data_IF_109273239116
#
_entry.id   IF_109273239116
#
_cell.length_a   1.000
_cell.length_b   1.000
_cell.length_c   1.000
_cell.angle_alpha   90.00
_cell.angle_beta   90.00
_cell.angle_gamma   90.00
#
_symmetry.space_group_name_H-M   'P 1'
#
loop_
_entity.id
_entity.type
_entity.pdbx_description
1 polymer ?
#
# COMPACT_ATOMS: atom_id res chain seq x y z
N UNK A 1 23.32 2.11 5.12
CA UNK A 1 22.37 2.88 4.34
C UNK A 1 21.27 2.96 5.51
N UNK A 2 20.36 4.20 5.29
CA UNK A 2 18.72 3.91 5.69
C UNK A 2 17.90 3.17 5.50
N UNK A 3 16.91 2.69 6.12
CA UNK A 3 15.88 2.16 5.96
C UNK A 3 14.49 2.84 6.04
N UNK A 4 13.51 2.91 5.49
CA UNK A 4 12.00 3.68 5.40
C UNK A 4 11.38 2.46 5.90
N UNK A 5 10.23 2.44 7.19
CA UNK A 5 9.17 1.73 6.94
C UNK A 5 8.03 2.89 7.02
N UNK A 6 6.74 2.45 6.23
CA UNK A 6 5.76 3.18 6.42
C UNK A 6 4.75 1.86 6.09
N UNK A 7 3.79 2.49 7.46
CA UNK A 7 2.38 2.18 7.35
C UNK A 7 1.08 3.21 7.40
N UNK A 8 0.13 2.57 6.21
CA UNK A 8 -1.06 3.17 6.36
C UNK A 8 -2.20 2.64 6.61
N UNK A 9 -2.70 2.45 8.42
CA UNK A 9 -3.64 2.34 8.79
C UNK A 9 -5.05 3.04 8.91
N UNK A 10 -5.88 2.03 7.81
CA UNK A 10 -7.06 2.46 8.01
C UNK A 10 -8.05 1.08 8.48
N UNK A 11 -9.45 1.53 8.24
CA UNK A 11 -10.58 0.73 8.39
C UNK A 11 -10.49 -0.29 7.63
N UNK A 12 -11.25 -1.25 7.57
CA UNK A 12 -11.13 -2.77 6.96
C UNK A 12 -11.10 -2.44 5.33
N UNK A 13 -9.58 -2.74 4.83
CA UNK A 13 -9.98 -2.62 3.09
C UNK A 13 -10.46 -4.25 2.87
N UNK A 14 -11.09 -3.77 1.75
CA UNK A 14 -11.95 -5.35 1.27
C UNK A 14 -10.74 -6.55 0.58
N UNK A 15 -10.69 -7.30 1.18
CA UNK A 15 -9.97 -8.64 0.58
C UNK A 15 -9.10 -8.57 -0.16
N UNK A 16 -10.17 -8.98 -1.69
CA UNK A 16 -9.86 -8.35 -3.15
C UNK A 16 -9.06 -7.69 -3.58
N UNK A 17 -9.11 -6.49 -2.72
CA UNK A 17 -7.89 -5.41 -3.05
C UNK A 17 -6.91 -5.41 -2.19
N UNK A 18 -6.44 -6.23 -0.83
CA UNK A 18 -5.39 -5.87 -0.38
C UNK A 18 -4.49 -5.71 -1.14
N UNK A 19 -3.73 -6.73 -1.37
CA UNK A 19 -2.35 -7.22 -2.69
C UNK A 19 -2.45 -6.30 -3.62
N UNK A 20 -3.38 -6.33 -4.70
CA UNK A 20 -2.97 -5.46 -5.54
C UNK A 20 -3.06 -3.40 -4.71
N UNK A 21 -3.17 -3.34 -3.92
CA UNK A 21 -3.37 -1.51 -3.51
C UNK A 21 -1.83 -1.59 -2.62
N UNK A 22 -1.38 -3.04 -1.90
CA UNK A 22 -0.10 -3.37 -1.52
C UNK A 22 0.83 -3.31 -2.63
N UNK A 23 0.80 -3.56 -3.65
CA UNK A 23 1.88 -3.37 -5.12
C UNK A 23 1.50 -1.82 -5.32
N UNK A 24 0.66 -1.32 -5.41
CA UNK A 24 0.19 -0.34 -6.28
C UNK A 24 0.96 0.61 -5.30
N UNK A 25 1.01 0.83 -3.83
CA UNK A 25 1.62 1.60 -3.20
C UNK A 25 3.12 1.28 -3.18
N UNK A 26 3.67 0.27 -2.86
CA UNK A 26 4.89 -0.04 -3.44
C UNK A 26 5.65 0.62 -4.16
N UNK A 27 5.30 0.64 -5.70
CA UNK A 27 5.12 1.05 -7.09
C UNK A 27 5.10 2.46 -7.37
N UNK A 28 4.01 3.05 -6.55
CA UNK A 28 4.37 4.43 -6.09
C UNK A 28 5.62 5.09 -5.38
N UNK A 29 6.12 4.48 -4.38
CA UNK A 29 6.54 5.09 -3.52
C UNK A 29 8.01 5.05 -4.28
N UNK A 30 8.11 3.58 -4.91
CA UNK A 30 9.46 3.12 -5.50
C UNK A 30 9.74 3.87 -6.38
N UNK A 31 9.12 4.67 -7.81
CA UNK A 31 8.75 5.47 -8.77
C UNK A 31 9.29 6.62 -8.57
N UNK A 32 8.39 7.00 -7.32
CA UNK A 32 8.82 8.58 -6.68
C UNK A 32 10.11 8.61 -6.33
N UNK A 33 10.51 7.39 -5.46
CA UNK A 33 12.04 8.06 -5.07
C UNK A 33 13.27 8.15 -6.00
N UNK A 34 12.80 7.07 -7.20
CA UNK A 34 13.62 6.91 -8.30
C UNK A 34 13.81 8.24 -8.74
N UNK A 35 12.54 8.34 -9.11
CA UNK A 35 12.02 9.94 -9.99
C UNK A 35 13.00 11.29 -9.17
N UNK A 36 13.15 10.97 -7.82
CA UNK A 36 13.91 12.19 -7.06
C UNK A 36 15.03 12.05 -6.99
N UNK A 37 15.85 10.92 -7.90
CA UNK A 37 17.45 10.34 -7.68
C UNK A 37 17.65 9.87 -6.61
N UNK A 38 16.89 9.27 -5.64
CA UNK A 38 17.36 8.29 -4.61
C UNK A 38 17.41 6.85 -5.24
N UNK A 39 17.87 6.14 -4.59
CA UNK A 39 18.26 4.66 -5.02
C UNK A 39 17.66 4.22 -3.76
N UNK A 40 17.80 2.45 -3.74
CA UNK A 40 17.43 1.85 -2.99
C UNK A 40 17.72 0.39 -3.27
N UNK A 41 18.41 -0.57 -1.85
CA UNK A 41 18.42 -2.19 -2.47
C UNK A 41 17.61 -3.06 -2.46
N UNK A 42 16.03 -2.78 -1.89
CA UNK A 42 15.03 -3.65 -1.86
C UNK A 42 13.68 -2.74 -1.10
N UNK A 43 12.40 -3.67 -1.54
CA UNK A 43 10.89 -2.99 -1.11
C UNK A 43 10.50 -4.32 -1.18
N UNK A 44 10.09 -4.52 0.18
CA UNK A 44 9.24 -5.53 0.26
C UNK A 44 7.63 -4.79 0.80
N UNK A 45 6.08 -5.06 0.41
CA UNK A 45 5.12 -4.94 0.55
C UNK A 45 4.95 -6.02 1.81
N UNK A 46 3.57 -5.50 2.13
CA UNK A 46 2.80 -6.07 3.17
C UNK A 46 1.69 -5.24 3.58
N UNK A 47 0.36 -6.18 4.12
CA UNK A 47 -0.36 -6.15 3.83
C UNK A 47 -1.58 -6.91 5.09
N UNK A 48 -2.58 -5.98 5.70
CA UNK A 48 -3.69 -7.03 6.41
C UNK A 48 -5.26 -6.06 6.29
N UNK A 49 -6.00 -6.48 6.92
CA UNK A 49 -7.73 -5.75 6.68
C UNK A 49 -7.39 -4.16 6.89
N UNK A 50 -6.62 -3.63 8.12
CA UNK A 50 -6.30 -2.67 8.20
C UNK A 50 -5.17 -1.85 7.99
N UNK A 51 -4.17 -2.47 7.33
CA UNK A 51 -3.14 -2.37 6.81
C UNK A 51 -2.45 -1.94 5.73
N UNK A 52 -1.96 -1.28 4.88
CA UNK A 52 -0.46 -1.59 3.80
C UNK A 52 0.92 -0.91 4.63
N UNK A 53 1.60 -1.64 4.13
CA UNK A 53 2.88 -1.04 4.82
C UNK A 53 4.06 -1.42 4.03
N UNK A 54 5.16 -0.95 4.04
CA UNK A 54 6.36 -0.86 3.04
C UNK A 54 7.56 -1.21 3.67
N UNK A 55 8.72 -2.24 3.40
CA UNK A 55 9.96 -1.77 4.30
C UNK A 55 10.88 -2.02 3.00
N UNK A 56 11.27 -0.69 3.09
CA UNK A 56 12.35 -0.22 1.98
C UNK A 56 14.06 0.42 2.59
N UNK A 57 14.67 -0.94 1.97
CA UNK A 57 16.15 -0.92 2.80
C UNK A 57 16.97 -0.57 1.84
N UNK A 58 17.97 0.17 2.55
CA UNK A 58 19.05 0.30 1.91
C UNK A 58 19.01 1.93 1.12
N UNK A 59 18.38 2.95 1.08
CA UNK A 59 17.69 3.93 0.65
C UNK A 59 19.11 5.05 0.98
N UNK A 60 19.21 6.10 -0.08
CA UNK A 60 20.51 6.97 -0.18
C UNK A 60 19.81 7.79 0.52
N UNK A 61 20.70 8.40 1.40
CA UNK A 61 20.83 9.67 2.32
C UNK A 61 20.47 10.75 1.80
N UNK A 62 20.45 10.97 0.24
CA UNK A 62 20.65 11.87 -0.47
C UNK A 62 20.40 11.95 -2.16
N UNK A 63 19.78 12.62 -2.39
CA UNK A 63 19.89 12.34 -4.11
C UNK A 63 20.93 12.99 -4.33
N UNK A 64 21.58 12.61 -5.51
CA UNK A 64 22.63 13.01 -6.44
C UNK A 64 22.55 14.41 -6.84
N UNK A 65 23.68 15.63 -6.94
CA UNK A 65 23.29 17.03 -7.52
C UNK A 65 23.19 16.74 -8.79
N UNK A 66 22.53 17.42 -9.40
CA UNK A 66 21.59 16.99 -10.93
C UNK A 66 22.30 18.54 -11.30
N UNK A 67 23.22 18.04 -12.54
CA UNK A 67 23.89 19.25 -13.27
C UNK A 67 23.39 18.83 -14.85
N UNK A 68 22.72 20.59 -14.53
CA UNK A 68 21.50 20.32 -15.97
C UNK A 68 22.08 21.33 -16.97
N UNK A 69 22.53 21.05 -18.62
CA UNK A 69 23.39 22.24 -19.40
C UNK A 69 21.63 22.77 -20.57
N UNK A 70 21.38 24.17 -20.03
CA UNK A 70 20.11 24.58 -20.92
C UNK A 70 21.24 25.38 -22.18
N UNK A 71 20.58 25.13 -23.02
CA UNK A 71 21.23 25.66 -24.66
C UNK A 71 20.26 26.98 -24.81
N UNK A 72 20.96 27.76 -24.67
CA UNK A 72 20.34 29.47 -24.86
C UNK A 72 20.64 29.95 -26.38
N UNK A 73 19.95 31.20 -26.53
CA UNK A 73 19.86 31.56 -27.76
C UNK A 73 21.04 31.73 -28.20
N UNK A 74 21.45 32.29 -29.87
CA UNK A 74 22.56 33.10 -30.30
C UNK A 74 22.98 34.18 -29.15
N UNK A 75 24.13 34.49 -29.02
CA UNK A 75 24.69 35.63 -28.90
C UNK A 75 24.51 37.26 -29.26
N UNK A 76 24.00 36.85 -31.19
CA UNK A 76 23.58 37.76 -31.87
C UNK A 76 21.59 37.83 -31.44
N UNK A 77 21.33 37.45 -30.67
CA UNK A 77 19.48 37.22 -30.91
C UNK A 77 19.24 38.28 -30.19
N UNK A 78 17.84 38.83 -30.19
CA UNK A 78 17.10 39.77 -29.69
C UNK A 78 17.20 39.78 -27.89
N UNK A 79 17.54 40.72 -27.58
CA UNK A 79 17.15 41.08 -25.55
C UNK A 79 15.86 39.94 -25.24
N UNK A 80 14.85 40.12 -25.86
CA UNK A 80 13.40 39.35 -25.52
C UNK A 80 13.83 37.83 -25.31
N UNK A 81 14.84 37.32 -26.24
CA UNK A 81 15.02 35.79 -26.45
C UNK A 81 15.91 35.84 -25.28
N UNK A 82 17.03 36.35 -24.81
CA UNK A 82 17.95 36.18 -23.89
C UNK A 82 17.11 36.38 -22.79
N UNK A 83 16.49 37.82 -22.22
CA UNK A 83 15.74 37.72 -21.38
C UNK A 83 14.64 36.17 -20.49
N UNK A 84 13.98 35.81 -21.85
CA UNK A 84 13.15 34.01 -21.79
C UNK A 84 14.29 32.93 -21.47
N UNK A 85 15.50 33.15 -21.60
CA UNK A 85 16.95 32.56 -21.49
C UNK A 85 17.13 31.87 -20.18
N UNK A 86 16.79 33.48 -19.88
CA UNK A 86 17.73 33.87 -18.43
C UNK A 86 16.61 33.49 -17.45
N UNK A 87 15.41 33.62 -17.54
CA UNK A 87 14.28 33.14 -17.03
C UNK A 87 14.05 31.68 -16.67
N UNK A 88 13.83 30.87 -17.94
CA UNK A 88 14.54 29.58 -17.71
C UNK A 88 15.42 28.88 -16.84
N UNK A 89 16.42 29.24 -17.30
CA UNK A 89 17.69 29.27 -16.41
C UNK A 89 17.94 29.39 -15.05
N UNK A 90 17.35 30.39 -14.41
CA UNK A 90 17.24 30.82 -13.17
C UNK A 90 18.12 31.95 -13.36
N UNK A 91 18.93 32.53 -14.14
CA UNK A 91 20.31 33.62 -13.79
C UNK A 91 19.85 34.50 -14.03
N UNK A 92 20.47 35.72 -12.94
CA UNK A 92 20.34 37.18 -13.05
C UNK A 92 20.51 37.69 -13.83
N UNK A 93 21.76 36.78 -14.48
CA UNK A 93 22.60 38.18 -15.75
C UNK A 93 23.30 37.12 -16.63
N UNK A 94 22.96 37.57 -18.12
CA UNK A 94 24.03 36.94 -19.09
C UNK A 94 25.29 36.56 -18.49
N UNK A 95 26.03 37.45 -17.71
CA UNK A 95 27.49 36.96 -17.18
C UNK A 95 27.49 35.56 -16.82
N UNK A 96 26.63 35.77 -16.27
CA UNK A 96 26.54 33.89 -15.50
C UNK A 96 26.29 32.90 -16.89
N UNK A 97 25.85 33.51 -17.48
CA UNK A 97 25.82 32.04 -18.87
C UNK A 97 27.28 31.74 -19.90
N UNK A 98 27.65 30.52 -19.87
CA UNK A 98 29.17 30.47 -20.72
C UNK A 98 28.43 30.50 -22.36
N UNK A 99 29.41 31.06 -23.01
CA UNK A 99 29.22 30.90 -24.25
C UNK A 99 29.92 29.97 -24.93
N UNK A 100 29.40 29.10 -25.57
CA UNK A 100 29.53 27.97 -26.48
C UNK A 100 30.06 28.49 -28.05
N UNK A 101 31.07 28.42 -28.84
CA UNK A 101 31.15 28.49 -30.02
C UNK A 101 31.00 27.02 -30.71
N UNK A 102 30.07 26.86 -31.36
CA UNK A 102 30.13 25.85 -32.61
C UNK A 102 30.41 26.13 -33.98
N UNK A 103 31.18 25.98 -34.33
CA UNK A 103 31.60 26.04 -36.21
C UNK A 103 30.66 26.29 -36.69
N UNK A 104 29.63 25.36 -37.02
CA UNK A 104 28.27 25.78 -38.02
C UNK A 104 27.21 26.83 -37.73
N UNK A 105 27.03 26.67 -36.35
CA UNK A 105 25.92 27.51 -35.82
C UNK A 105 26.30 28.74 -34.92
N UNK A 106 27.51 28.95 -35.54
CA UNK A 106 27.97 30.37 -34.37
C UNK A 106 27.63 30.22 -32.99
N UNK A 107 27.96 31.40 -32.41
CA UNK A 107 27.64 31.63 -30.45
C UNK A 107 27.04 31.43 -30.23
N UNK A 108 26.45 30.74 -29.03
CA UNK A 108 25.34 30.40 -28.58
C UNK A 108 25.95 30.23 -26.95
N UNK A 109 24.59 31.04 -26.04
CA UNK A 109 24.70 30.67 -24.52
C UNK A 109 24.09 29.90 -24.17
N UNK A 110 25.25 29.35 -23.00
CA UNK A 110 25.04 28.20 -22.20
C UNK A 110 25.00 28.03 -20.71
N UNK A 111 23.86 28.12 -20.31
CA UNK A 111 23.90 28.01 -18.45
C UNK A 111 24.03 26.59 -18.09
N UNK A 112 24.87 26.39 -16.98
CA UNK A 112 24.97 24.97 -16.80
C UNK A 112 24.17 25.27 -15.00
N UNK A 113 23.73 24.51 -14.55
CA UNK A 113 22.70 24.56 -13.53
C UNK A 113 23.00 23.55 -12.17
N UNK A 114 23.57 23.30 -11.37
CA UNK A 114 23.71 22.74 -10.39
C UNK A 114 22.44 22.91 -9.21
N UNK A 115 21.83 21.74 -9.32
CA UNK A 115 20.72 22.09 -8.03
C UNK A 115 21.27 20.89 -7.06
N UNK A 116 21.63 20.97 -5.91
CA UNK A 116 22.22 20.43 -4.86
C UNK A 116 21.40 19.18 -4.69
N UNK A 117 21.66 18.09 -4.56
CA UNK A 117 20.87 16.89 -4.22
C UNK A 117 20.30 16.79 -2.45
N UNK A 118 19.43 16.42 -2.45
CA UNK A 118 18.13 16.77 -1.03
C UNK A 118 18.01 15.84 -0.34
N UNK A 119 17.85 16.03 0.96
CA UNK A 119 18.33 15.32 1.63
C UNK A 119 16.60 14.08 1.64
N UNK A 120 17.45 12.60 1.77
CA UNK A 120 16.08 11.83 1.62
C UNK A 120 14.42 11.86 2.11
N UNK A 121 14.79 12.53 3.82
CA UNK A 121 13.94 12.60 4.78
C UNK A 121 12.86 13.66 3.61
N UNK A 122 13.35 15.12 3.26
CA UNK A 122 12.54 15.65 2.58
C UNK A 122 11.99 15.62 1.43
N UNK A 123 12.31 14.61 0.58
CA UNK A 123 11.72 14.11 -0.54
C UNK A 123 10.76 12.90 -0.09
N UNK A 124 10.76 12.62 0.64
CA UNK A 124 9.66 11.29 1.00
C UNK A 124 8.69 12.39 2.12
N UNK A 125 9.26 13.41 2.57
CA UNK A 125 8.10 14.36 3.15
C UNK A 125 6.71 14.86 2.14
N UNK A 126 7.73 15.12 0.56
CA UNK A 126 6.71 15.68 -0.46
C UNK A 126 6.08 14.59 -1.03
N UNK A 127 6.83 13.42 -0.83
CA UNK A 127 6.03 12.02 -1.73
C UNK A 127 5.02 11.75 -1.18
N UNK A 128 4.49 11.13 0.29
CA UNK A 128 4.66 10.57 0.69
C UNK A 128 2.62 11.48 0.90
N UNK A 129 2.45 12.36 0.87
CA UNK A 129 0.67 13.09 0.77
C UNK A 129 1.01 13.06 -0.92
N UNK A 130 1.34 13.30 -1.87
CA UNK A 130 1.16 12.90 -2.85
C UNK A 130 0.91 11.85 -3.68
N UNK A 131 1.15 10.69 -3.35
CA UNK A 131 1.04 9.20 -3.15
C UNK A 131 -0.29 8.94 -3.08
N UNK A 132 -0.34 9.03 -1.46
CA UNK A 132 -1.30 8.80 -1.13
C UNK A 132 -2.63 9.60 -1.32
N UNK A 133 -2.64 11.00 -1.78
CA UNK A 133 -3.85 11.82 -2.83
C UNK A 133 -4.14 10.86 -3.76
N UNK A 134 -3.01 10.51 -4.63
CA UNK A 134 -3.35 9.85 -5.88
C UNK A 134 -3.73 8.66 -5.95
N UNK A 135 -3.88 7.78 -4.78
CA UNK A 135 -4.12 6.57 -4.77
C UNK A 135 -4.98 5.64 -5.63
N UNK A 136 -4.92 5.13 -6.30
CA UNK A 136 -5.65 4.45 -7.73
C UNK A 136 -6.72 3.43 -6.96
N UNK A 137 -7.44 3.97 -5.96
CA UNK A 137 -8.20 2.74 -5.45
C UNK A 137 -9.39 2.94 -6.48
N UNK A 138 -10.06 1.58 -7.21
CA UNK A 138 -11.28 1.54 -7.68
C UNK A 138 -12.48 1.97 -7.26
N UNK A 139 -12.60 2.10 -5.48
CA UNK A 139 -13.77 2.65 -4.84
C UNK A 139 -13.01 3.34 -3.75
N UNK A 140 -13.68 4.58 -3.68
CA UNK A 140 -13.14 5.18 -2.45
C UNK A 140 -14.24 5.69 -1.89
N UNK A 141 -14.07 6.30 -0.67
CA UNK A 141 -14.97 7.12 0.19
C UNK A 141 -14.13 8.43 0.99
N UNK A 142 -14.96 9.54 1.26
CA UNK A 142 -14.67 11.01 1.72
C UNK A 142 -15.11 10.37 3.65
N UNK A 143 -15.14 10.78 4.55
CA UNK A 143 -15.37 11.07 5.92
C UNK A 143 -15.06 12.55 6.87
N UNK A 144 -15.77 11.99 7.98
CA UNK A 144 -15.41 13.09 8.92
C UNK A 144 -16.37 14.59 8.46
N UNK A 145 -16.24 15.34 9.46
CA UNK A 145 -17.09 16.95 9.75
C UNK A 145 -16.58 17.86 8.11
N UNK A 146 -15.05 17.46 7.59
CA UNK A 146 -14.16 18.23 6.73
C UNK A 146 -14.61 18.12 5.36
N UNK A 147 -15.30 16.66 5.09
CA UNK A 147 -16.15 16.23 3.76
C UNK A 147 -17.31 16.67 3.11
N UNK A 148 -17.69 17.31 4.27
CA UNK A 148 -19.63 17.81 3.78
C UNK A 148 -19.22 19.12 2.88
N UNK A 149 -20.50 19.70 2.27
CA UNK A 149 -20.43 20.43 1.42
C UNK A 149 -19.57 22.30 1.91
N UNK A 150 -18.65 22.72 1.03
CA UNK A 150 -17.56 23.54 1.08
C UNK A 150 -18.70 24.82 1.87
N UNK A 151 -18.02 25.00 2.69
CA UNK A 151 -18.75 26.54 3.67
C UNK A 151 -19.68 26.07 4.82
N UNK A 152 -20.06 24.92 4.81
CA UNK A 152 -21.20 24.87 6.09
C UNK A 152 -20.29 24.04 7.02
N UNK A 153 -20.32 24.66 8.38
CA UNK A 153 -20.14 23.79 9.44
C UNK A 153 -20.71 23.04 9.74
N UNK A 154 -19.79 22.33 10.84
CA UNK A 154 -19.99 21.02 11.30
C UNK A 154 -19.37 21.18 12.67
N UNK A 155 -20.42 21.99 14.06
CA UNK A 155 -19.37 21.92 14.87
C UNK A 155 -18.34 23.28 14.60
N UNK A 156 -16.85 22.75 15.13
CA UNK A 156 -15.79 23.57 14.85
C UNK A 156 -14.72 23.34 13.71
N UNK A 157 -15.33 22.40 12.68
CA UNK A 157 -14.50 21.90 11.52
C UNK A 157 -15.96 22.25 10.38
N UNK A 158 -15.11 23.03 9.56
CA UNK A 158 -16.07 23.52 7.97
C UNK A 158 -15.37 22.74 7.24
N UNK A 159 -16.70 22.41 6.22
CA UNK A 159 -16.51 21.57 5.42
C UNK A 159 -15.96 22.03 3.76
N UNK A 160 -14.56 20.55 3.30
CA UNK A 160 -14.29 20.98 2.31
C UNK A 160 -14.79 20.51 0.89
N UNK A 161 -16.04 19.79 1.45
CA UNK A 161 -15.98 19.31 0.20
C UNK A 161 -15.06 18.41 -0.34
N UNK A 162 -14.93 18.58 -1.85
CA UNK A 162 -14.27 17.57 -3.11
C UNK A 162 -12.67 17.40 -2.77
N UNK A 163 -12.03 18.94 -1.85
CA UNK A 163 -10.87 18.75 -1.16
C UNK A 163 -10.50 17.57 0.12
N UNK A 164 -10.99 16.96 0.46
CA UNK A 164 -10.84 16.03 1.60
C UNK A 164 -10.15 15.15 0.41
N UNK A 165 -9.22 14.44 1.49
CA UNK A 165 -8.76 13.29 1.04
C UNK A 165 -10.05 12.01 0.88
N UNK A 166 -9.55 11.36 -0.03
CA UNK A 166 -10.24 9.79 -0.51
C UNK A 166 -9.65 8.65 -0.26
N UNK A 167 -10.10 7.98 0.27
CA UNK A 167 -9.56 6.37 0.71
C UNK A 167 -10.42 5.15 0.66
N UNK A 168 -10.03 4.05 0.10
CA UNK A 168 -10.88 2.99 0.44
C UNK A 168 -11.83 3.20 1.56
N UNK A 169 -11.18 3.12 2.64
CA UNK A 169 -11.95 3.28 4.05
C UNK A 169 -11.42 4.12 4.93
N UNK A 170 -11.43 5.08 5.91
CA UNK A 170 -10.85 5.79 6.69
C UNK A 170 -9.84 5.44 7.02
N UNK A 171 -8.63 6.38 6.40
CA UNK A 171 -7.63 6.10 7.23
C UNK A 171 -7.29 6.63 8.71
N UNK A 172 -6.53 6.03 9.50
CA UNK A 172 -6.76 6.42 10.47
C UNK A 172 -5.51 7.06 11.00
N UNK A 173 -4.23 6.53 10.75
CA UNK A 173 -2.96 7.11 11.27
C UNK A 173 -1.96 6.78 10.01
N UNK A 174 -0.89 7.27 10.03
CA UNK A 174 0.32 7.27 9.45
C UNK A 174 1.68 6.67 10.26
N UNK A 175 2.36 6.18 10.02
CA UNK A 175 3.29 5.32 10.58
C UNK A 175 4.54 5.70 9.56
N UNK A 176 5.82 6.73 9.65
CA UNK A 176 6.81 6.82 8.73
C UNK A 176 8.21 7.00 9.16
N UNK A 177 8.92 6.41 9.51
CA UNK A 177 10.12 6.45 9.84
C UNK A 177 11.25 6.00 9.03
N UNK A 178 12.71 6.74 8.64
CA UNK A 178 13.75 7.03 8.47
C UNK A 178 14.85 6.74 9.15
N UNK A 179 15.82 5.87 8.91
CA UNK A 179 16.99 5.83 9.73
C UNK A 179 18.17 4.92 9.17
N UNK A 180 19.45 4.88 9.62
CA UNK A 180 20.11 3.86 9.85
C UNK A 180 20.22 2.73 10.74
N UNK A 181 20.34 1.62 10.30
CA UNK A 181 20.76 0.68 11.28
C UNK A 181 21.07 0.93 12.56
N UNK A 182 22.31 1.90 12.71
CA UNK A 182 23.25 2.01 13.68
C UNK A 182 22.61 3.40 14.36
N UNK A 183 21.95 4.08 14.33
CA UNK A 183 21.23 5.55 14.67
C UNK A 183 19.73 5.29 14.88
N UNK A 184 18.92 5.77 15.96
CA UNK A 184 17.57 5.84 16.35
C UNK A 184 16.93 6.82 14.65
N UNK A 185 15.85 6.19 14.44
CA UNK A 185 14.88 6.74 12.82
C UNK A 185 14.75 7.81 13.45
N UNK A 186 14.38 8.81 12.42
CA UNK A 186 13.68 10.31 12.82
C UNK A 186 12.22 9.56 11.98
N UNK A 187 11.11 10.08 12.41
CA UNK A 187 9.86 10.48 12.13
C UNK A 187 9.62 11.77 11.26
N UNK A 188 9.56 11.05 9.36
CA UNK A 188 9.43 11.52 8.62
C UNK A 188 7.79 12.62 8.75
N UNK A 189 8.24 14.04 8.82
CA UNK A 189 7.05 14.68 9.03
C UNK A 189 6.74 15.30 8.01
N UNK A 190 5.04 15.11 7.56
CA UNK A 190 4.39 15.10 7.28
C UNK A 190 2.63 15.04 7.74
N UNK A 191 1.88 15.61 7.18
CA UNK A 191 0.29 15.57 7.32
C UNK A 191 -0.98 15.45 6.14
N UNK A 192 -1.61 14.91 6.08
CA UNK A 192 -2.91 14.82 5.32
C UNK A 192 -3.79 14.66 6.05
N UNK A 193 -4.95 15.80 5.68
CA UNK A 193 -6.25 15.89 6.17
C UNK A 193 -6.28 16.08 7.97
N UNK A 194 -5.51 16.38 8.47
CA UNK A 194 -5.02 16.38 10.01
C UNK A 194 -4.78 14.80 10.65
N UNK A 195 -4.26 14.31 9.57
CA UNK A 195 -3.50 12.84 9.99
C UNK A 195 -1.91 13.00 9.92
N UNK A 196 -1.08 13.68 11.24
CA UNK A 196 -0.09 13.59 10.88
C UNK A 196 0.70 11.87 11.45
N UNK A 197 1.88 11.92 10.29
CA UNK A 197 2.68 11.17 10.36
C UNK A 197 3.85 11.24 11.94
N UNK A 198 3.78 9.35 12.05
CA UNK A 198 4.74 9.76 13.26
C UNK A 198 5.35 8.14 13.14
N UNK A 199 5.89 7.41 14.71
CA UNK A 199 6.41 6.35 14.67
C UNK A 199 5.06 5.29 15.44
N UNK A 200 3.54 5.42 15.65
CA UNK A 200 3.55 4.82 16.44
C UNK A 200 2.20 3.98 15.60
N UNK A 201 2.29 3.02 15.51
CA UNK A 201 0.88 1.33 15.44
C UNK A 201 0.74 1.30 16.51
N UNK A 202 -0.77 0.25 15.90
CA UNK A 202 -2.01 -0.51 17.00
C UNK A 202 -1.42 -1.99 16.76
N UNK A 203 -2.12 -2.65 18.10
CA UNK A 203 -2.03 -3.93 17.78
C UNK A 203 -3.51 -4.55 17.35
N UNK A 204 -3.74 -5.62 17.42
CA UNK A 204 -5.72 -5.95 17.13
C UNK A 204 -6.23 -5.50 17.94
N UNK A 205 -7.47 -5.33 17.07
CA UNK A 205 -8.49 -4.41 17.54
C UNK A 205 -9.59 -4.68 19.13
N UNK A 206 -9.08 -5.98 19.29
CA UNK A 206 -9.79 -6.53 20.07
C UNK A 206 -9.15 -6.85 21.47
N UNK A 207 -7.90 -7.90 20.58
CA UNK A 207 -7.03 -8.77 21.75
C UNK A 207 -5.88 -7.85 22.08
N UNK A 208 -5.60 -6.57 21.65
CA UNK A 208 -4.36 -5.82 22.16
C UNK A 208 -4.09 -4.40 21.40
N UNK A 209 -5.23 -3.79 21.53
CA UNK A 209 -5.80 -2.86 21.05
C UNK A 209 -5.02 -1.03 21.24
N UNK A 210 -3.44 -1.52 22.27
CA UNK A 210 -3.03 -0.74 22.13
C UNK A 210 -1.82 -0.01 21.49
N UNK A 211 -1.56 1.56 21.97
CA UNK A 211 -0.40 1.68 20.60
C UNK A 211 0.99 1.38 21.08
N UNK A 212 1.33 1.57 20.00
CA UNK A 212 2.98 0.53 19.82
C UNK A 212 3.92 1.49 19.14
N UNK A 213 5.01 2.21 20.04
CA UNK A 213 5.42 2.76 19.52
C UNK A 213 7.00 2.02 18.95
N UNK A 214 7.59 1.67 17.35
CA UNK A 214 8.44 1.32 16.93
C UNK A 214 9.20 2.30 16.11
N UNK A 215 10.09 1.48 15.69
CA UNK A 215 11.72 2.32 15.12
C UNK A 215 11.88 1.82 13.57
N UNK A 216 11.80 0.74 13.69
CA UNK A 216 11.76 0.38 12.10
C UNK A 216 11.37 -0.90 11.77
N UNK A 217 11.62 -1.71 10.62
CA UNK A 217 10.49 -3.27 10.06
C UNK A 217 10.64 -4.19 11.17
N UNK A 218 11.82 -4.05 11.52
CA UNK A 218 11.95 -5.70 12.59
C UNK A 218 11.55 -5.32 13.74
N UNK A 219 11.47 -4.31 14.34
CA UNK A 219 10.96 -3.90 15.84
C UNK A 219 9.26 -4.07 15.59
N UNK A 220 8.79 -3.89 14.24
CA UNK A 220 7.60 -3.35 14.06
C UNK A 220 6.75 -4.50 13.81
N UNK A 221 7.22 -5.67 13.05
CA UNK A 221 6.88 -6.84 12.68
C UNK A 221 6.83 -7.56 14.36
N UNK A 222 7.63 -7.49 14.87
CA UNK A 222 7.82 -8.17 16.29
C UNK A 222 6.87 -7.71 17.30
N UNK A 223 6.46 -6.65 17.42
CA UNK A 223 5.45 -6.23 18.05
C UNK A 223 4.43 -6.23 17.44
N UNK A 224 4.11 -6.12 16.30
CA UNK A 224 2.29 -6.34 15.93
C UNK A 224 2.40 -7.63 15.81
N UNK A 225 3.51 -8.63 16.30
CA UNK A 225 3.01 -10.57 16.05
C UNK A 225 2.58 -10.77 18.04
N UNK A 226 3.30 -9.92 18.30
CA UNK A 226 2.95 -9.74 19.92
C UNK A 226 1.67 -9.34 20.29
N UNK A 227 1.11 -8.51 19.49
CA UNK A 227 0.27 -8.03 19.59
C UNK A 227 -1.20 -8.23 18.43
N UNK A 228 -1.11 -9.28 18.30
CA UNK A 228 -1.74 -10.73 17.77
C UNK A 228 -2.22 -10.09 16.57
N UNK A 229 -0.82 -9.32 15.43
CA UNK A 229 -1.00 -9.30 14.31
C UNK A 229 -0.65 -9.84 13.15
N UNK A 230 -0.24 -10.73 12.69
CA UNK A 230 0.26 -11.68 11.64
C UNK A 230 0.25 -10.64 10.38
N UNK A 231 1.58 -10.00 10.03
CA UNK A 231 1.47 -8.71 8.66
C UNK A 231 1.70 -9.17 7.37
N UNK A 232 2.50 -10.46 7.36
CA UNK A 232 2.64 -11.43 6.09
C UNK A 232 1.37 -11.81 6.15
N UNK A 233 0.80 -11.99 4.87
CA UNK A 233 -0.61 -12.34 4.51
C UNK A 233 -0.36 -13.98 3.92
N UNK A 234 0.78 -14.18 3.50
CA UNK A 234 1.02 -15.58 2.83
C UNK A 234 1.29 -16.54 4.04
N UNK A 235 2.16 -15.69 5.56
CA UNK A 235 2.02 -16.39 6.16
C UNK A 235 0.96 -16.96 7.31
N UNK A 236 -0.37 -15.48 7.03
CA UNK A 236 -1.85 -16.13 7.31
C UNK A 236 -2.36 -16.92 6.85
N UNK A 237 -2.30 -17.24 5.68
CA UNK A 237 -2.45 -18.51 5.20
C UNK A 237 -1.82 -19.86 5.01
N UNK A 238 -0.58 -19.94 5.30
CA UNK A 238 -0.01 -20.71 5.89
C UNK A 238 -0.61 -21.32 7.22
N UNK A 239 -0.75 -20.62 8.15
CA UNK A 239 -1.55 -20.68 9.66
C UNK A 239 -3.30 -21.22 9.59
N UNK A 240 -3.73 -20.64 8.75
CA UNK A 240 -5.00 -20.94 7.89
C UNK A 240 -5.16 -22.53 7.61
N UNK A 241 -4.43 -22.74 6.74
CA UNK A 241 -4.39 -24.45 6.01
C UNK A 241 -4.02 -25.14 6.72
N UNK A 242 -2.65 -25.28 7.35
CA UNK A 242 -2.18 -25.84 8.39
C UNK A 242 -3.19 -26.44 9.41
N UNK A 243 -3.53 -25.17 10.14
CA UNK A 243 -4.58 -25.51 11.14
C UNK A 243 -6.32 -25.94 11.06
N UNK A 244 -6.13 -25.78 9.85
CA UNK A 244 -7.61 -26.63 9.25
C UNK A 244 -7.73 -27.54 9.01
N UNK A 245 -6.39 -28.05 8.20
CA UNK A 245 -5.66 -29.65 7.65
C UNK A 245 -5.76 -30.32 9.76
N UNK A 246 -5.24 -29.90 10.35
CA UNK A 246 -4.79 -30.17 11.31
C UNK A 246 -5.95 -30.68 12.26
N UNK A 247 -6.48 -29.60 12.22
CA UNK A 247 -8.16 -29.93 13.03
C UNK A 247 -9.44 -30.53 12.47
N UNK A 248 -9.08 -30.72 10.78
CA UNK A 248 -9.87 -31.76 10.19
C UNK A 248 -9.59 -33.15 10.36
N UNK A 249 -8.15 -33.50 10.38
CA UNK A 249 -7.55 -34.66 10.53
C UNK A 249 -8.14 -35.43 11.96
N UNK A 250 -7.45 -34.64 13.08
CA UNK A 250 -8.01 -34.84 14.67
C UNK A 250 -9.39 -35.69 14.32
N UNK A 251 -10.33 -34.63 13.56
CA UNK A 251 -11.50 -35.38 13.84
C UNK A 251 -11.84 -36.63 12.85
N UNK A 252 -10.94 -37.04 12.07
CA UNK A 252 -11.36 -38.06 11.19
C UNK A 252 -12.01 -37.19 9.55
N UNK A 253 -11.33 -35.84 9.43
CA UNK A 253 -12.05 -35.18 8.41
C UNK A 253 -10.94 -34.80 7.24
N UNK A 254 -11.25 -34.47 6.37
CA UNK A 254 -9.94 -34.18 5.41
C UNK A 254 -10.70 -32.76 4.57
N UNK A 255 -10.04 -31.91 4.93
CA UNK A 255 -10.11 -30.42 4.38
C UNK A 255 -10.80 -30.26 2.90
N UNK A 256 -11.48 -29.64 2.56
CA UNK A 256 -11.57 -29.82 1.09
C UNK A 256 -11.22 -27.77 0.50
N UNK A 257 -9.92 -28.25 0.26
CA UNK A 257 -9.12 -27.04 -0.18
C UNK A 257 -9.98 -26.27 -1.21
N UNK A 258 -8.97 -24.79 -0.94
CA UNK A 258 -10.45 -23.84 -2.21
C UNK A 258 -9.51 -22.54 -2.12
N UNK A 259 -8.51 -22.63 -2.63
CA UNK A 259 -7.52 -21.24 -2.56
C UNK A 259 -8.07 -19.76 -2.78
N UNK A 260 -9.09 -19.74 -3.90
CA UNK A 260 -9.64 -18.35 -3.84
C UNK A 260 -10.53 -18.57 -2.51
N UNK A 261 -10.87 -19.02 -1.47
CA UNK A 261 -11.59 -18.91 -0.53
C UNK A 261 -10.82 -18.60 0.50
N UNK A 262 -9.23 -19.25 0.49
CA UNK A 262 -8.08 -18.92 1.27
C UNK A 262 -7.48 -17.42 1.24
N UNK A 263 -7.44 -17.29 0.12
CA UNK A 263 -7.08 -15.97 -0.59
C UNK A 263 -7.92 -14.70 0.48
N UNK A 264 -9.43 -14.88 -0.05
CA UNK A 264 -10.14 -13.93 0.90
C UNK A 264 -10.49 -14.14 2.46
N UNK A 265 -10.07 -15.33 2.82
CA UNK A 265 -10.55 -15.46 4.69
C UNK A 265 -9.38 -15.09 4.94
N UNK A 266 -7.93 -14.93 4.20
CA UNK A 266 -6.86 -14.84 4.73
C UNK A 266 -6.82 -13.03 4.94
N UNK A 267 -7.41 -12.43 4.21
CA UNK A 267 -7.69 -10.53 4.27
C UNK A 267 -8.71 -10.58 4.62
N UNK A 268 -9.36 -11.32 5.30
CA UNK A 268 -10.79 -10.58 6.87
C UNK A 268 -9.93 -10.85 8.01
N UNK A 269 -8.77 -11.27 8.23
CA UNK A 269 -8.25 -11.77 9.77
C UNK A 269 -6.87 -10.49 9.83
N UNK A 270 -6.20 -10.30 10.96
CA UNK A 270 -5.24 -10.20 11.48
C UNK A 270 -4.40 -10.89 12.51
N UNK A 271 -5.36 -11.56 12.93
CA UNK A 271 -4.44 -13.02 13.70
C UNK A 271 -5.72 -14.21 13.50
N UNK A 272 -5.44 -15.19 12.96
CA UNK A 272 -6.01 -16.52 12.38
C UNK A 272 -6.28 -17.48 13.56
N UNK A 273 -7.55 -17.68 13.62
CA UNK A 273 -7.90 -19.04 14.73
C UNK A 273 -8.93 -19.56 13.53
N UNK A 274 -8.44 -20.98 13.59
CA UNK A 274 -8.96 -21.98 13.07
C UNK A 274 -10.14 -22.97 14.35
N UNK A 275 -11.86 -22.48 13.78
CA UNK A 275 -12.30 -23.46 14.40
C UNK A 275 -13.51 -24.23 13.91
N UNK A 276 -13.48 -25.58 14.39
CA UNK A 276 -14.50 -26.78 13.57
C UNK A 276 -15.89 -26.07 14.32
N UNK A 277 -16.73 -26.09 13.11
CA UNK A 277 -18.35 -26.21 13.42
C UNK A 277 -18.83 -27.15 13.11
N UNK A 278 -20.40 -27.23 13.13
CA UNK A 278 -20.99 -28.22 13.04
C UNK A 278 -22.49 -27.72 12.83
N UNK A 279 -23.60 -28.77 11.52
CA UNK A 279 -24.62 -28.12 10.92
C UNK A 279 -25.22 -29.32 11.06
N UNK A 280 -26.95 -29.17 11.46
CA UNK A 280 -27.76 -30.69 11.19
C UNK A 280 -27.39 -31.52 10.19
N UNK A 281 -27.43 -32.61 10.40
CA UNK A 281 -27.15 -33.92 9.62
C UNK A 281 -28.55 -34.01 8.54
N UNK A 282 -29.41 -33.52 8.17
CA UNK A 282 -30.50 -33.42 7.80
C UNK A 282 -30.03 -32.81 6.11
N UNK A 283 -29.42 -31.86 6.66
CA UNK A 283 -28.65 -30.87 5.02
C UNK A 283 -28.33 -32.02 4.62
N UNK A 284 -27.54 -33.26 4.95
CA UNK A 284 -26.34 -33.56 4.13
C UNK A 284 -27.53 -34.16 3.08
N UNK A 285 -28.46 -34.36 3.25
CA UNK A 285 -29.51 -34.75 1.94
C UNK A 285 -29.19 -33.83 0.46
N UNK A 286 -28.73 -32.69 1.13
CA UNK A 286 -28.10 -31.96 -0.17
C UNK A 286 -27.48 -32.02 -1.27
N UNK A 287 -26.88 -31.73 -2.19
CA UNK A 287 -25.95 -32.27 -3.34
C UNK A 287 -24.52 -31.64 -2.52
N UNK A 288 -23.41 -32.26 -2.35
CA UNK A 288 -21.87 -31.91 -1.56
C UNK A 288 -21.79 -30.34 -2.41
N UNK A 289 -22.28 -30.33 -3.60
CA UNK A 289 -21.47 -29.25 -4.70
C UNK A 289 -22.54 -28.06 -4.20
N UNK A 290 -23.90 -28.10 -3.86
CA UNK A 290 -24.75 -27.22 -3.47
C UNK A 290 -24.54 -26.62 -1.91
N UNK A 291 -23.71 -27.39 -0.66
CA UNK A 291 -23.60 -27.02 0.29
C UNK A 291 -22.30 -26.55 0.15
N UNK A 292 -21.54 -26.87 -0.45
CA UNK A 292 -19.88 -26.21 -0.76
C UNK A 292 -19.87 -24.77 -1.16
N UNK A 293 -20.44 -24.87 -2.40
CA UNK A 293 -21.05 -23.54 -2.84
C UNK A 293 -21.98 -22.64 -1.86
N UNK A 294 -22.96 -23.17 -1.14
CA UNK A 294 -23.52 -22.23 -0.30
C UNK A 294 -22.62 -21.40 0.76
N UNK A 295 -21.95 -22.13 1.56
CA UNK A 295 -21.05 -22.03 2.70
C UNK A 295 -20.18 -21.04 2.31
N UNK A 296 -19.65 -21.55 1.30
CA UNK A 296 -18.45 -20.35 1.03
C UNK A 296 -18.63 -19.41 0.49
N UNK A 297 -19.96 -18.91 -0.48
CA UNK A 297 -20.24 -17.93 -1.28
C UNK A 297 -21.03 -17.01 -0.19
N UNK A 298 -21.41 -17.59 0.97
CA UNK A 298 -22.77 -17.01 2.87
C UNK A 298 -21.61 -16.66 3.39
N UNK A 299 -20.98 -17.80 4.08
CA UNK A 299 -20.37 -17.46 5.46
C UNK A 299 -18.78 -17.77 5.27
N UNK A 300 -18.24 -17.81 4.09
CA UNK A 300 -16.71 -17.77 4.18
C UNK A 300 -16.08 -18.60 4.92
N UNK A 301 -16.20 -20.00 5.12
CA UNK A 301 -15.59 -21.08 5.50
C UNK A 301 -15.90 -22.19 4.34
N UNK A 302 -14.41 -23.19 4.98
CA UNK A 302 -14.03 -23.82 4.39
C UNK A 302 -15.37 -25.47 4.89
N UNK A 303 -15.08 -26.67 4.30
CA UNK A 303 -16.25 -27.31 3.99
C UNK A 303 -14.87 -28.44 4.40
N UNK A 304 -15.39 -29.90 5.44
CA UNK A 304 -14.86 -30.91 5.57
C UNK A 304 -15.55 -32.47 4.95
N UNK A 305 -15.32 -33.03 4.80
CA UNK A 305 -15.15 -34.40 3.99
C UNK A 305 -15.09 -35.47 4.68
N UNK A 306 -15.65 -36.86 4.91
CA UNK A 306 -15.31 -38.04 5.68
C UNK A 306 -14.00 -38.46 4.63
N UNK A 307 -13.21 -38.62 5.72
CA UNK A 307 -11.51 -39.46 5.00
C UNK A 307 -12.34 -40.84 4.21
N UNK A 308 -12.76 -41.56 4.11
CA UNK A 308 -13.25 -42.70 3.20
C UNK A 308 -14.78 -42.35 2.19
N UNK A 309 -15.02 -40.93 1.98
CA UNK A 309 -15.80 -40.98 0.76
C UNK A 309 -15.04 -40.77 -0.44
N UNK A 310 -15.40 -42.11 -0.79
CA UNK A 310 -14.97 -42.44 -2.39
C UNK A 310 -16.04 -41.21 -2.67
N UNK A 311 -15.95 -41.02 -4.16
CA UNK A 311 -16.39 -39.19 -4.39
C UNK A 311 -17.29 -40.56 -5.81
N UNK A 312 -18.50 -40.48 -5.15
CA UNK A 312 -19.62 -41.23 -5.64
C UNK A 312 -19.78 -40.50 -7.28
N UNK A 313 -19.64 -40.52 -8.37
CA UNK A 313 -19.54 -40.00 -9.73
C UNK A 313 -21.26 -38.98 -9.28
N UNK A 314 -20.71 -38.06 -9.59
CA UNK A 314 -22.11 -37.44 -10.09
C UNK A 314 -23.45 -38.01 -10.79
N UNK A 315 -24.57 -38.21 -10.72
CA UNK A 315 -25.81 -38.98 -11.77
C UNK A 315 -25.32 -37.94 -12.93
N UNK A 316 -25.17 -38.83 -14.10
CA UNK A 316 -25.84 -38.41 -15.44
C UNK A 316 -27.08 -37.39 -15.71
N UNK A 317 -27.13 -36.00 -16.02
CA UNK A 317 -28.42 -35.83 -16.10
C UNK A 317 -29.27 -36.53 -17.29
N UNK A 318 -30.50 -37.01 -17.00
CA UNK A 318 -31.23 -37.97 -17.30
C UNK A 318 -31.07 -36.95 -18.94
N UNK A 319 -31.80 -38.35 -19.86
CA UNK A 319 -31.42 -37.68 -21.37
C UNK A 319 -33.46 -37.24 -21.36
N UNK A 320 -33.30 -36.06 -21.94
CA UNK A 320 -35.07 -34.99 -22.46
C UNK A 320 -35.47 -35.88 -22.80
N UNK A 321 -36.22 -36.73 -22.53
CA UNK A 321 -37.27 -37.44 -23.24
C UNK A 321 -38.06 -36.20 -24.86
N UNK A 322 -38.01 -35.99 -25.48
CA UNK A 322 -38.45 -34.76 -26.39
C UNK A 322 -39.83 -35.64 -26.65
N UNK A 323 -40.80 -34.91 -25.90
CA UNK A 323 -42.56 -35.27 -25.98
C UNK A 323 -42.58 -35.06 -27.65
N UNK A 324 -43.25 -35.31 -28.32
CA UNK A 324 -43.86 -35.18 -28.83
C UNK A 324 -45.00 -34.52 -28.98
#
# INVERSE_FOLDING_TARGET
MPDLLLELCSEEIPARMQRKAAGDLRKMVTDGLVEAGLTYEGCQEYWTPRRLALDIRGVTARSKDVREEIKGPSTKAPDQAVQGFLRKAGLADVSQAHVHSDPKKGDFYVAHISKPGRAAEEIVAELMPAAIRKFPWPKEMRWGAASGPKGVRYGKVEGRGGETLRWVRPLQSILCTFGPETEEPVVVDFEIDGIRAGNVTYGHRFHAPGAISVKRFDDYAARLEAAKVVIDADRRKEIILSDARNLAFANGLELVEDEGLLEEVSGLVEWPVVLLGAFEEDFLSIPAEVIRLTIRANQKCFVTRALNAVASPSPLPSPRTRGE
#
